data_IF_377382888915
#
_entry.id   IF_377382888915
#
_cell.length_a   1.000
_cell.length_b   1.000
_cell.length_c   1.000
_cell.angle_alpha   90.00
_cell.angle_beta   90.00
_cell.angle_gamma   90.00
#
_symmetry.space_group_name_H-M   'P 1'
#
loop_
_entity.id
_entity.type
_entity.pdbx_description
1 polymer ?
#
# COMPACT_ATOMS: atom_id res chain seq x y z
N UNK A 1 18.52 -1.53 -14.12
CA UNK A 1 19.89 -1.17 -12.66
C UNK A 1 18.20 -1.34 -11.50
N UNK A 2 17.31 -0.55 -11.58
CA UNK A 2 16.78 -0.72 -10.27
C UNK A 2 15.88 -2.41 -9.56
N UNK A 3 15.65 -3.22 -11.30
CA UNK A 3 15.86 -4.52 -10.98
C UNK A 3 16.69 -5.63 -10.33
N UNK A 4 17.81 -5.00 -10.68
CA UNK A 4 19.04 -5.74 -10.28
C UNK A 4 19.19 -4.95 -8.30
N UNK A 5 19.07 -3.97 -8.24
CA UNK A 5 19.24 -3.34 -6.92
C UNK A 5 18.24 -4.09 -5.80
N UNK A 6 16.95 -3.27 -6.29
CA UNK A 6 15.80 -3.95 -5.46
C UNK A 6 15.69 -5.21 -5.27
N UNK A 7 15.26 -6.53 -6.30
CA UNK A 7 14.35 -7.22 -5.95
C UNK A 7 15.40 -8.44 -5.21
N UNK A 8 16.75 -8.54 -5.38
CA UNK A 8 17.46 -8.77 -4.18
C UNK A 8 17.00 -8.81 -3.07
N UNK A 9 17.03 -7.73 -2.68
CA UNK A 9 17.06 -6.84 -1.16
C UNK A 9 15.48 -7.13 -0.56
N UNK A 10 14.53 -6.70 -1.58
CA UNK A 10 13.42 -7.24 -1.34
C UNK A 10 13.11 -9.12 -1.42
N UNK A 11 13.59 -9.93 -1.60
CA UNK A 11 13.86 -11.56 -1.35
C UNK A 11 14.71 -11.79 -0.04
N UNK A 12 15.41 -10.59 0.45
CA UNK A 12 16.17 -11.15 1.59
C UNK A 12 15.32 -10.47 3.02
N UNK A 13 14.47 -9.56 2.27
CA UNK A 13 14.06 -8.65 3.73
C UNK A 13 14.41 -7.77 4.11
N UNK A 14 15.58 -7.14 3.13
CA UNK A 14 16.42 -6.07 3.49
C UNK A 14 15.65 -4.84 3.40
N UNK A 15 14.65 -4.73 2.44
CA UNK A 15 14.22 -3.42 1.80
C UNK A 15 12.48 -3.64 1.86
N UNK A 16 12.03 -3.09 2.85
CA UNK A 16 10.19 -2.85 3.23
C UNK A 16 9.60 -2.31 2.47
N UNK A 17 8.69 -2.21 2.36
CA UNK A 17 8.41 -0.90 0.94
C UNK A 17 6.89 -1.14 1.68
N UNK A 18 6.27 0.19 1.55
CA UNK A 18 5.39 0.95 2.13
C UNK A 18 4.62 1.31 0.50
N UNK A 19 3.31 1.78 0.91
CA UNK A 19 2.61 2.35 -0.31
C UNK A 19 2.23 3.88 -0.18
N UNK A 20 2.59 4.60 -0.74
CA UNK A 20 2.32 6.00 -0.94
C UNK A 20 0.95 6.48 -1.55
N UNK A 21 0.14 5.91 -1.59
CA UNK A 21 -0.82 6.13 -2.45
C UNK A 21 -1.84 7.85 -2.39
N UNK A 22 -2.84 6.90 -1.52
CA UNK A 22 -3.78 7.76 -1.04
C UNK A 22 -3.37 9.03 0.12
N UNK A 23 -4.19 10.13 -0.47
CA UNK A 23 -3.59 10.97 0.59
C UNK A 23 -5.38 11.89 1.23
N UNK A 24 -5.06 12.58 2.06
CA UNK A 24 -6.52 12.81 3.20
C UNK A 24 -7.72 13.14 1.95
N UNK A 25 -7.63 14.13 0.85
CA UNK A 25 -8.75 14.44 -0.12
C UNK A 25 -8.68 13.72 -1.40
N UNK A 26 -7.81 12.06 -1.13
CA UNK A 26 -7.83 11.45 -2.77
C UNK A 26 -7.42 10.15 -2.40
N UNK A 27 -8.68 9.52 -2.27
CA UNK A 27 -8.93 7.91 -1.89
C UNK A 27 -9.21 7.17 -3.41
N UNK A 28 -10.52 7.01 -3.17
CA UNK A 28 -11.17 6.55 -4.38
C UNK A 28 -11.29 7.20 -5.43
N UNK A 29 -10.91 8.57 -5.43
CA UNK A 29 -10.66 9.53 -6.60
C UNK A 29 -9.18 9.39 -6.41
N UNK A 30 -8.51 8.81 -6.50
CA UNK A 30 -6.85 8.63 -6.61
C UNK A 30 -6.09 9.95 -7.94
N UNK A 31 -6.73 9.71 -8.72
CA UNK A 31 -6.15 10.31 -10.05
C UNK A 31 -6.24 11.81 -9.42
N UNK A 32 -6.80 12.24 -8.20
CA UNK A 32 -6.86 14.06 -7.57
C UNK A 32 -5.93 14.02 -6.76
N UNK A 33 -4.92 13.40 -6.63
CA UNK A 33 -3.70 13.22 -5.39
C UNK A 33 -3.24 14.66 -6.08
N UNK A 34 -2.28 15.36 -4.82
CA UNK A 34 -1.85 16.50 -4.87
C UNK A 34 -0.32 16.67 -4.54
N UNK A 35 0.28 15.31 -3.52
CA UNK A 35 1.85 15.36 -3.40
C UNK A 35 2.00 15.55 -4.73
N UNK A 36 2.99 16.84 -4.87
CA UNK A 36 4.20 17.21 -5.97
C UNK A 36 5.26 16.59 -6.36
N UNK A 37 6.12 16.76 -7.04
CA UNK A 37 7.39 16.42 -7.56
C UNK A 37 7.62 17.06 -8.23
N UNK A 38 8.48 18.45 -8.09
CA UNK A 38 9.14 19.39 -9.28
C UNK A 38 10.46 18.93 -9.24
N UNK A 39 10.86 18.83 -10.93
CA UNK A 39 12.23 18.38 -11.34
C UNK A 39 12.74 19.19 -11.08
N UNK A 40 14.10 18.96 -10.61
CA UNK A 40 15.40 20.13 -10.84
C UNK A 40 16.63 19.57 -11.63
N UNK A 41 16.25 18.79 -12.31
CA UNK A 41 17.32 18.28 -13.28
C UNK A 41 17.96 17.11 -13.27
N UNK A 42 19.07 16.60 -11.90
CA UNK A 42 19.77 15.52 -11.55
C UNK A 42 18.25 14.56 -9.96
N UNK A 43 17.45 15.57 -9.49
CA UNK A 43 16.55 15.32 -8.44
C UNK A 43 14.94 15.88 -8.77
N UNK A 44 14.07 15.52 -7.91
CA UNK A 44 12.67 15.91 -7.95
C UNK A 44 12.92 16.08 -6.38
N UNK A 45 12.23 17.79 -5.80
CA UNK A 45 11.76 17.83 -4.58
C UNK A 45 10.16 17.42 -4.40
N UNK A 46 10.03 16.50 -3.67
CA UNK A 46 8.69 16.25 -3.23
C UNK A 46 8.61 16.69 -2.25
N UNK A 47 7.00 17.40 -1.99
CA UNK A 47 6.11 17.42 -1.42
C UNK A 47 4.61 17.47 -1.05
N UNK A 48 4.22 17.01 -0.21
CA UNK A 48 2.56 16.31 0.35
C UNK A 48 2.65 15.82 1.18
N UNK A 49 1.33 15.00 1.23
CA UNK A 49 0.98 14.18 2.85
C UNK A 49 0.42 13.05 1.75
N UNK A 50 0.79 11.49 2.83
CA UNK A 50 -0.04 10.38 2.29
C UNK A 50 -0.59 10.01 3.54
N UNK A 51 -1.97 9.39 3.49
CA UNK A 51 -2.60 8.43 4.53
C UNK A 51 -2.52 7.16 4.17
N UNK A 52 -2.99 6.56 5.33
CA UNK A 52 -3.07 4.95 5.48
C UNK A 52 -2.39 4.42 4.79
N UNK A 53 -1.39 4.54 4.97
CA UNK A 53 0.03 4.26 4.57
C UNK A 53 0.68 2.66 5.75
N UNK A 54 0.08 1.09 5.16
CA UNK A 54 0.17 0.39 6.09
C UNK A 54 1.50 0.06 6.36
N UNK A 55 1.71 -0.18 7.61
CA UNK A 55 3.07 -0.63 8.09
C UNK A 55 4.17 -0.21 7.67
N UNK A 56 3.94 1.65 7.55
CA UNK A 56 4.86 2.61 7.38
C UNK A 56 5.97 3.08 8.24
N UNK A 57 5.63 2.43 9.74
CA UNK A 57 6.58 2.71 10.50
C UNK A 57 7.75 1.71 10.52
N UNK A 58 7.46 0.53 9.66
CA UNK A 58 8.31 -0.57 9.84
C UNK A 58 9.12 -0.73 8.65
N UNK A 59 8.82 0.26 7.54
CA UNK A 59 9.20 0.39 6.41
C UNK A 59 10.30 1.15 5.96
N UNK A 60 11.57 0.55 5.32
CA UNK A 60 12.58 2.00 4.69
C UNK A 60 12.45 2.33 3.12
N UNK A 61 11.62 1.81 2.37
CA UNK A 61 11.68 2.29 1.13
C UNK A 61 9.99 1.93 1.22
N UNK A 62 9.41 3.48 0.46
CA UNK A 62 8.01 3.90 0.14
C UNK A 62 8.00 3.94 -1.53
N UNK A 63 7.40 3.46 -2.20
CA UNK A 63 6.46 3.65 -3.71
C UNK A 63 5.66 4.45 -3.70
N UNK A 64 5.88 6.07 -4.30
CA UNK A 64 5.16 7.02 -3.98
C UNK A 64 4.47 7.87 -5.38
N UNK A 65 2.88 7.37 -5.26
CA UNK A 65 2.36 8.09 -6.67
C UNK A 65 2.59 9.57 -6.50
N UNK A 66 2.98 10.59 -7.31
CA UNK A 66 3.15 12.12 -7.33
C UNK A 66 2.93 12.96 -8.60
N UNK A 67 2.45 14.14 -8.33
CA UNK A 67 2.10 15.08 -9.45
C UNK A 67 3.25 15.85 -9.93
N UNK A 68 3.56 15.51 -11.55
CA UNK A 68 5.33 16.21 -11.98
C UNK A 68 4.59 16.78 -13.22
N UNK A 69 3.27 16.95 -13.77
CA UNK A 69 2.50 17.83 -14.24
C UNK A 69 0.92 17.95 -14.02
N UNK A 70 0.87 19.39 -13.73
CA UNK A 70 -0.34 19.76 -13.48
C UNK A 70 -1.19 20.88 -14.54
N UNK A 71 -0.80 20.59 -15.96
CA UNK A 71 -1.64 21.23 -17.31
C UNK A 71 -2.14 20.31 -17.60
N UNK A 72 -2.26 19.27 -17.52
CA UNK A 72 -2.59 17.86 -18.38
C UNK A 72 -4.35 17.55 -17.66
N UNK A 73 -4.75 15.90 -18.30
CA UNK A 73 -5.44 15.30 -17.47
C UNK A 73 -4.88 14.90 -16.35
N UNK A 74 -5.62 14.65 -15.31
CA UNK A 74 -5.16 14.20 -13.65
C UNK A 74 -4.38 13.17 -13.94
N UNK A 75 -4.46 11.95 -14.82
CA UNK A 75 -4.22 10.62 -14.78
C UNK A 75 -2.41 10.61 -15.43
N UNK A 76 -2.73 11.89 -16.40
CA UNK A 76 -1.59 11.98 -17.29
C UNK A 76 -0.18 13.03 -16.70
N UNK A 77 -0.41 13.55 -15.46
CA UNK A 77 0.76 13.87 -14.79
C UNK A 77 1.33 13.68 -13.65
N UNK A 78 0.93 12.18 -13.52
CA UNK A 78 1.39 11.46 -12.18
C UNK A 78 2.43 10.46 -12.51
N UNK A 79 3.05 10.39 -11.66
CA UNK A 79 4.87 9.20 -12.24
C UNK A 79 4.34 8.49 -10.77
N UNK A 80 5.24 8.12 -10.94
CA UNK A 80 5.81 7.09 -9.72
C UNK A 80 7.39 6.88 -9.33
N UNK A 81 7.80 7.42 -7.96
CA UNK A 81 8.93 7.67 -7.40
C UNK A 81 9.38 5.84 -6.38
N UNK A 82 10.48 5.51 -6.13
CA UNK A 82 11.05 5.14 -5.17
C UNK A 82 11.62 5.72 -3.96
N UNK A 83 11.73 5.88 -3.03
CA UNK A 83 11.72 7.05 -1.98
C UNK A 83 12.19 6.06 -0.69
N UNK A 84 13.45 6.80 -0.38
CA UNK A 84 14.18 6.28 0.73
C UNK A 84 13.32 7.27 2.10
N UNK A 85 12.51 6.16 2.58
CA UNK A 85 11.12 6.65 3.89
C UNK A 85 12.27 7.69 5.38
N UNK A 86 13.58 7.02 5.12
CA UNK A 86 14.36 7.92 5.60
C UNK A 86 14.80 9.07 5.71
N UNK A 87 14.73 9.95 4.54
CA UNK A 87 15.13 10.54 3.76
C UNK A 87 14.75 12.15 4.63
N UNK A 88 15.92 12.71 4.86
CA UNK A 88 15.43 14.43 5.63
C UNK A 88 14.51 15.05 4.71
N UNK A 89 13.16 15.30 5.73
CA UNK A 89 11.59 16.25 5.37
C UNK A 89 10.48 14.96 5.45
N UNK A 90 11.33 13.82 5.65
CA UNK A 90 9.57 12.42 5.96
C UNK A 90 10.07 12.55 7.38
N UNK A 91 8.50 12.79 7.63
CA UNK A 91 7.58 12.13 8.91
C UNK A 91 6.70 11.16 8.70
N UNK A 92 6.85 10.23 9.32
CA UNK A 92 5.75 9.20 9.79
C UNK A 92 5.10 9.12 11.40
N UNK A 93 3.87 9.50 10.80
CA UNK A 93 2.85 9.34 12.02
C UNK A 93 1.63 8.26 12.06
N UNK A 94 1.58 7.62 13.57
CA UNK A 94 0.87 6.58 13.33
C UNK A 94 -0.68 7.46 13.07
N UNK A 95 -1.65 6.85 12.99
CA UNK A 95 -3.20 6.64 12.93
C UNK A 95 -4.09 5.41 13.92
N UNK A 96 -4.16 5.80 14.94
CA UNK A 96 -4.56 4.61 15.76
C UNK A 96 -5.84 4.97 15.54
N UNK A 97 -6.31 3.29 14.66
CA UNK A 97 -7.84 2.92 14.42
C UNK A 97 -8.56 2.50 15.55
N UNK A 98 -10.05 2.26 15.11
CA UNK A 98 -11.06 2.01 16.50
C UNK A 98 -11.05 1.15 17.48
N UNK A 99 -9.84 0.12 16.97
CA UNK A 99 -9.32 -1.10 17.89
C UNK A 99 -8.19 -1.06 18.67
N UNK A 100 -8.16 0.45 18.40
CA UNK A 100 -6.53 0.75 19.49
C UNK A 100 -5.52 0.38 18.81
N UNK A 101 -5.00 -0.26 17.45
CA UNK A 101 -3.83 -0.68 16.99
C UNK A 101 -2.73 -0.16 15.85
N UNK A 102 -2.09 0.21 16.08
CA UNK A 102 -1.06 1.00 15.25
C UNK A 102 -0.70 0.15 14.02
N UNK A 103 -1.82 0.07 13.06
CA UNK A 103 -1.10 -0.20 11.81
C UNK A 103 -1.13 0.71 10.34
N UNK A 104 -1.62 1.66 10.54
CA UNK A 104 -1.66 2.67 9.71
C UNK A 104 -1.48 4.20 9.56
N UNK A 105 -0.90 4.94 8.83
CA UNK A 105 0.15 5.61 9.15
C UNK A 105 -0.48 7.41 8.33
N UNK A 106 -0.15 8.27 9.18
CA UNK A 106 0.26 9.48 8.12
C UNK A 106 1.40 9.33 7.36
N UNK A 107 2.24 9.86 6.14
CA UNK A 107 3.77 10.02 5.79
C UNK A 107 3.46 11.51 5.40
N UNK A 108 4.16 12.16 6.16
CA UNK A 108 4.56 13.94 5.28
C UNK A 108 5.76 14.16 4.52
N UNK A 109 5.75 14.76 3.57
CA UNK A 109 7.10 14.90 2.78
C UNK A 109 7.27 16.43 2.45
N UNK A 110 8.19 17.01 3.27
CA UNK A 110 8.64 18.43 2.98
C UNK A 110 9.96 18.87 2.67
N UNK A 111 9.66 19.31 1.24
CA UNK A 111 11.61 19.54 0.34
C UNK A 111 12.09 18.12 0.79
N UNK A 112 11.51 16.90 -0.06
CA UNK A 112 12.21 15.59 0.38
C UNK A 112 12.85 15.91 -1.15
N UNK A 113 14.10 15.32 -1.05
CA UNK A 113 14.99 15.27 -2.26
C UNK A 113 14.87 13.64 -2.40
N UNK A 114 14.55 13.56 -4.22
CA UNK A 114 14.84 12.07 -4.54
C UNK A 114 15.57 11.93 -5.72
N UNK A 115 15.92 11.47 -6.20
CA UNK A 115 17.23 11.50 -7.12
C UNK A 115 16.21 10.96 -8.19
N UNK A 116 17.06 11.65 -9.17
CA UNK A 116 15.91 11.07 -10.64
C UNK A 116 16.12 9.83 -11.00
N UNK A 117 17.27 8.61 -11.07
CA UNK A 117 17.43 7.89 -11.16
C UNK A 117 16.07 6.65 -10.30
N UNK A 118 15.34 7.70 -9.52
CA UNK A 118 14.22 6.44 -8.80
C UNK A 118 12.94 6.70 -9.11
N UNK A 119 13.04 7.56 -10.22
CA UNK A 119 11.77 7.49 -11.41
C UNK A 119 11.43 6.19 -11.74
N UNK A 120 10.50 5.34 -11.26
CA UNK A 120 10.04 4.11 -11.81
C UNK A 120 9.12 3.89 -13.11
N UNK A 121 9.95 3.85 -14.46
CA UNK A 121 9.82 3.78 -15.57
C UNK A 121 9.50 5.25 -16.44
N UNK A 122 8.92 5.43 -17.31
CA UNK A 122 8.38 6.95 -17.44
C UNK A 122 7.66 7.97 -17.07
N UNK A 123 8.25 8.98 -16.48
CA UNK A 123 7.95 10.48 -15.91
C UNK A 123 5.98 10.97 -16.87
N UNK A 124 5.46 10.60 -15.76
CA UNK A 124 3.96 11.28 -16.34
C UNK A 124 3.26 9.83 -16.58
N UNK A 125 4.17 8.60 -16.25
CA UNK A 125 3.48 7.07 -16.80
C UNK A 125 3.16 6.39 -15.11
N UNK A 126 2.76 7.13 -14.65
CA UNK A 126 2.65 6.56 -12.81
C UNK A 126 1.47 6.05 -13.21
N UNK A 127 0.71 6.25 -13.54
CA UNK A 127 -0.98 5.83 -12.97
C UNK A 127 -1.42 4.91 -14.01
N UNK A 128 -0.56 4.19 -15.20
CA UNK A 128 -0.01 2.69 -15.84
C UNK A 128 -0.08 1.92 -15.06
N UNK A 129 1.24 1.89 -14.34
CA UNK A 129 1.57 1.21 -13.75
C UNK A 129 1.07 0.71 -11.74
N UNK A 130 0.33 2.13 -11.41
CA UNK A 130 -0.53 2.07 -10.24
C UNK A 130 -1.68 0.85 -10.65
N UNK A 131 -2.13 1.26 -11.99
CA UNK A 131 -3.30 0.53 -12.18
C UNK A 131 -2.58 -1.07 -12.50
N UNK A 132 -1.76 -1.29 -13.15
CA UNK A 132 -1.23 -2.58 -13.13
C UNK A 132 -1.14 -3.44 -11.82
N UNK A 133 -0.25 -2.72 -10.81
CA UNK A 133 -0.35 -3.32 -9.16
C UNK A 133 -1.86 -3.25 -9.01
N UNK A 134 -2.54 -2.80 -8.94
CA UNK A 134 -4.01 -2.59 -8.07
C UNK A 134 -4.67 -3.57 -8.97
N UNK A 135 -4.33 -4.34 -9.80
CA UNK A 135 -5.30 -4.73 -10.52
C UNK A 135 -4.76 -6.67 -10.47
N UNK A 136 -3.61 -6.30 -9.81
CA UNK A 136 -2.82 -7.40 -9.67
C UNK A 136 -2.96 -8.35 -7.90
N UNK A 137 -3.07 -7.13 -7.39
CA UNK A 137 -3.03 -6.75 -5.72
C UNK A 137 -4.48 -7.59 -5.29
N UNK A 138 -5.86 -6.65 -5.81
CA UNK A 138 -7.16 -7.02 -5.81
C UNK A 138 -7.20 -8.83 -5.53
N UNK A 139 -7.12 -9.35 -6.33
CA UNK A 139 -7.22 -11.15 -6.54
C UNK A 139 -6.48 -11.84 -4.95
N UNK A 140 -5.84 -11.04 -4.82
CA UNK A 140 -5.14 -11.20 -3.01
C UNK A 140 -5.70 -10.98 -1.84
N UNK A 141 -5.82 -9.51 -1.51
CA UNK A 141 -6.91 -9.02 -0.83
C UNK A 141 -8.16 -9.54 -0.36
N UNK A 142 -9.31 -10.39 -1.42
CA UNK A 142 -10.11 -10.70 -1.07
C UNK A 142 -10.14 -12.18 0.16
N UNK A 143 -9.02 -12.77 0.16
CA UNK A 143 -8.65 -13.71 1.42
C UNK A 143 -9.09 -15.13 1.00
N UNK A 144 -10.25 -15.35 0.22
CA UNK A 144 -11.11 -16.57 -0.61
C UNK A 144 -10.31 -17.81 0.11
N UNK A 145 -8.78 -18.34 -0.16
CA UNK A 145 -8.63 -19.51 0.49
C UNK A 145 -8.31 -19.80 1.81
N UNK A 146 -8.70 -18.33 2.40
CA UNK A 146 -8.12 -18.12 3.85
C UNK A 146 -9.71 -18.33 4.63
N UNK A 147 -10.69 -17.77 4.26
CA UNK A 147 -11.97 -17.92 4.37
C UNK A 147 -12.33 -19.73 4.37
N UNK A 148 -11.83 -20.16 2.97
CA UNK A 148 -12.61 -21.54 2.72
C UNK A 148 -11.73 -22.41 4.02
N UNK A 149 -10.32 -22.05 4.26
CA UNK A 149 -9.86 -22.77 5.27
C UNK A 149 -10.37 -22.65 6.34
N UNK A 150 -10.59 -21.17 6.98
CA UNK A 150 -11.21 -21.38 8.54
C UNK A 150 -12.94 -22.02 8.15
N UNK A 151 -13.72 -22.43 7.01
CA UNK A 151 -14.98 -22.97 7.18
C UNK A 151 -14.68 -24.38 7.14
N UNK A 152 -13.95 -24.91 6.48
CA UNK A 152 -13.51 -26.50 6.41
C UNK A 152 -13.21 -26.81 8.08
N UNK A 153 -12.14 -25.72 8.70
CA UNK A 153 -11.69 -25.93 10.04
C UNK A 153 -12.56 -26.36 10.80
N UNK A 154 -13.45 -25.27 10.89
CA UNK A 154 -15.00 -24.88 11.55
C UNK A 154 -15.73 -26.16 11.29
N UNK A 155 -15.85 -27.03 10.40
CA UNK A 155 -16.73 -28.28 10.12
C UNK A 155 -15.74 -29.06 10.83
N UNK A 156 -14.52 -29.29 11.02
CA UNK A 156 -13.98 -30.27 11.74
C UNK A 156 -14.03 -30.48 13.13
N UNK A 157 -14.05 -28.80 13.53
CA UNK A 157 -14.58 -28.84 15.14
C UNK A 157 -15.84 -29.28 15.58
N UNK A 158 -17.06 -28.72 14.53
CA UNK A 158 -18.45 -28.89 14.86
C UNK A 158 -18.46 -30.17 14.80
N UNK A 159 -18.19 -31.06 14.21
CA UNK A 159 -18.01 -32.58 13.99
C UNK A 159 -17.78 -33.70 15.20
N UNK A 160 -16.58 -32.70 16.04
CA UNK A 160 -16.46 -33.05 17.12
C UNK A 160 -16.75 -32.72 18.15
N UNK A 161 -17.32 -31.99 18.27
CA UNK A 161 -18.09 -31.08 19.85
C UNK A 161 -19.54 -31.74 19.59
N UNK A 162 -20.20 -31.81 20.50
CA UNK A 162 -21.32 -32.42 21.13
C UNK A 162 -22.50 -31.50 21.89
N UNK A 163 -23.71 -31.67 21.36
CA UNK A 163 -24.98 -30.97 21.68
C UNK A 163 -26.10 -31.56 22.24
N UNK A 164 -26.14 -31.80 23.22
CA UNK A 164 -27.52 -32.65 23.38
C UNK A 164 -27.22 -34.44 22.61
N UNK A 165 -25.95 -35.07 22.79
CA UNK A 165 -25.69 -35.99 22.16
C UNK A 165 -25.99 -35.93 20.62
N UNK A 166 -25.97 -35.16 19.94
CA UNK A 166 -25.35 -34.60 18.63
C UNK A 166 -24.44 -34.19 18.17
N UNK A 167 -23.34 -34.47 17.11
CA UNK A 167 -22.33 -33.46 17.03
C UNK A 167 -23.21 -32.04 16.33
N UNK A 168 -22.62 -31.28 16.64
CA UNK A 168 -22.88 -29.65 16.63
C UNK A 168 -23.19 -29.35 15.12
N UNK A 169 -22.85 -29.58 14.38
CA UNK A 169 -23.07 -29.57 13.06
C UNK A 169 -24.25 -29.86 12.39
N UNK A 170 -24.78 -31.05 13.14
CA UNK A 170 -26.29 -31.64 13.08
C UNK A 170 -27.41 -30.80 13.93
N UNK A 171 -26.75 -29.42 14.30
CA UNK A 171 -27.84 -28.30 15.18
C UNK A 171 -28.25 -27.24 13.95
N UNK A 172 -29.59 -27.27 14.36
CA UNK A 172 -30.27 -26.47 12.44
C UNK A 172 -29.68 -25.14 12.81
N UNK A 173 -29.23 -24.45 14.30
CA UNK A 173 -28.88 -23.08 13.91
C UNK A 173 -27.50 -23.08 13.68
N UNK A 174 -26.65 -23.86 14.11
CA UNK A 174 -25.30 -24.00 13.66
C UNK A 174 -25.07 -24.13 12.06
N UNK A 175 -25.99 -24.91 11.55
CA UNK A 175 -25.59 -25.21 9.76
C UNK A 175 -26.20 -24.42 9.45
N UNK A 176 -27.21 -23.55 9.38
CA UNK A 176 -27.49 -22.13 8.54
C UNK A 176 -26.75 -20.82 8.33
#
# INVERSE_FOLDING_TARGET
EQKKYYLPRILNCDDWWAQGYSEPGSGSDLASLKTKAVDHGDHYIVNGQKTWTTLGQFANKIFCLVKTDTDCKPQNGISFLLIDINSPGIEVRPIITLDGEHEVNEVWLKDVKVPKENLLGEENKGWTYAKYLLTHERTGIAGVPNSKSAINHLKVIANKTYKNGKPLIQDPLFSS
#
